data_IF_485121049772
#
_entry.id   IF_485121049772
#
_cell.length_a   1.000
_cell.length_b   1.000
_cell.length_c   1.000
_cell.angle_alpha   90.00
_cell.angle_beta   90.00
_cell.angle_gamma   90.00
#
_symmetry.space_group_name_H-M   'P 1'
#
loop_
_entity.id
_entity.type
_entity.pdbx_description
1 polymer ?
#
# COMPACT_ATOMS: atom_id res chain seq x y z
N UNK A 1 -14.20 -9.51 -7.89
CA UNK A 1 -13.57 -7.79 -8.02
C UNK A 1 -13.99 -6.95 -7.46
N UNK A 2 -15.66 -6.62 -7.72
CA UNK A 2 -16.29 -5.10 -7.52
C UNK A 2 -15.94 -5.24 -5.32
N UNK A 3 -16.13 -6.45 -5.04
CA UNK A 3 -16.30 -6.42 -3.50
C UNK A 3 -14.79 -6.42 -2.82
N UNK A 4 -14.34 -6.84 -3.59
CA UNK A 4 -12.70 -6.28 -3.53
C UNK A 4 -12.11 -4.92 -3.52
N UNK A 5 -12.69 -4.71 -4.16
CA UNK A 5 -12.69 -2.83 -4.24
C UNK A 5 -13.14 -2.75 -3.22
N UNK A 6 -14.21 -2.56 -2.60
CA UNK A 6 -14.67 -2.49 -1.57
C UNK A 6 -14.36 -2.40 -0.08
N UNK A 7 -13.20 -3.37 0.03
CA UNK A 7 -12.81 -4.04 1.27
C UNK A 7 -11.27 -2.81 1.33
N UNK A 8 -10.45 -2.56 -0.05
CA UNK A 8 -9.60 -2.07 -0.02
C UNK A 8 -10.45 -0.63 -0.35
N UNK A 9 -11.82 -0.22 -0.12
CA UNK A 9 -11.65 1.32 0.32
C UNK A 9 -10.98 1.67 1.27
N UNK A 10 -11.07 1.44 2.17
CA UNK A 10 -10.35 2.06 3.71
C UNK A 10 -9.03 1.93 2.71
N UNK A 11 -8.02 1.02 2.53
CA UNK A 11 -6.97 0.99 2.13
C UNK A 11 -6.39 2.40 1.39
N UNK A 12 -7.51 2.75 0.56
CA UNK A 12 -7.02 4.05 -0.56
C UNK A 12 -7.41 5.34 -0.08
N UNK A 13 -8.31 5.68 0.78
CA UNK A 13 -8.29 6.69 1.78
C UNK A 13 -6.70 6.47 2.91
N UNK A 14 -6.51 5.59 3.45
CA UNK A 14 -5.20 5.59 3.90
C UNK A 14 -3.89 5.88 3.27
N UNK A 15 -3.80 5.76 1.74
CA UNK A 15 -2.74 5.80 0.66
C UNK A 15 -3.19 7.24 0.41
N UNK A 16 -4.30 7.73 0.46
CA UNK A 16 -4.46 9.04 0.26
C UNK A 16 -4.19 10.41 1.48
N UNK A 17 -4.31 9.63 2.62
CA UNK A 17 -3.81 10.48 3.82
C UNK A 17 -1.99 10.21 4.04
N UNK A 18 -1.85 8.88 3.57
CA UNK A 18 -0.20 8.81 3.86
C UNK A 18 0.62 9.54 2.42
N UNK A 19 -0.23 9.65 1.23
CA UNK A 19 0.66 10.74 0.48
C UNK A 19 0.27 12.39 0.94
N UNK A 20 -0.70 12.59 1.42
CA UNK A 20 -0.65 14.17 1.86
C UNK A 20 -0.11 14.15 2.61
N UNK A 21 0.42 13.78 3.76
CA UNK A 21 1.06 13.75 4.73
C UNK A 21 2.66 13.96 4.47
N UNK A 22 3.12 13.22 3.36
CA UNK A 22 4.12 13.02 2.99
C UNK A 22 4.58 13.88 2.22
N UNK A 23 3.18 14.52 1.29
CA UNK A 23 3.65 15.81 0.84
C UNK A 23 3.64 17.34 1.26
N UNK A 24 2.73 17.13 2.63
CA UNK A 24 3.19 18.03 4.07
C UNK A 24 4.04 18.40 4.40
N UNK A 25 5.11 16.77 4.42
CA UNK A 25 6.38 17.11 5.17
C UNK A 25 7.89 17.68 4.66
N UNK A 26 7.27 17.71 2.63
CA UNK A 26 7.83 17.68 1.94
C UNK A 26 7.74 19.35 1.49
N UNK A 27 6.81 19.53 2.32
CA UNK A 27 6.56 21.23 2.04
C UNK A 27 6.56 22.32 3.13
N UNK A 28 7.03 21.11 4.20
CA UNK A 28 6.95 21.87 5.48
C UNK A 28 8.91 22.15 6.25
N UNK A 29 9.44 21.60 5.03
CA UNK A 29 11.00 21.32 5.14
C UNK A 29 11.27 20.96 6.05
N UNK A 30 10.70 19.54 6.55
CA UNK A 30 11.18 18.51 7.24
C UNK A 30 11.90 17.77 6.85
N UNK A 31 13.58 17.46 7.80
CA UNK A 31 14.60 16.54 7.16
C UNK A 31 14.30 15.24 7.16
N UNK A 32 14.74 14.46 5.70
CA UNK A 32 14.08 13.33 5.23
C UNK A 32 14.86 12.47 6.14
N UNK A 33 16.13 12.71 6.78
CA UNK A 33 16.71 11.28 6.92
C UNK A 33 15.91 11.07 9.09
N UNK A 34 15.23 12.56 9.43
CA UNK A 34 14.81 12.21 10.64
C UNK A 34 13.41 11.69 10.44
N UNK A 35 12.30 11.63 9.15
CA UNK A 35 11.22 11.78 8.86
C UNK A 35 10.85 10.73 8.06
N UNK A 36 11.86 10.22 7.17
CA UNK A 36 11.51 9.10 6.01
C UNK A 36 10.25 7.70 6.55
N UNK A 37 10.66 7.52 7.31
CA UNK A 37 9.54 6.61 8.16
C UNK A 37 8.25 7.01 9.00
N UNK A 38 8.35 8.14 8.96
CA UNK A 38 6.66 8.41 9.08
C UNK A 38 6.12 8.53 7.55
N UNK A 39 4.76 8.83 7.56
CA UNK A 39 3.64 8.43 6.26
C UNK A 39 4.34 7.78 5.24
N UNK A 40 5.16 6.76 5.64
CA UNK A 40 5.97 5.74 4.51
C UNK A 40 4.90 4.68 3.81
N UNK A 41 4.63 5.41 2.82
CA UNK A 41 3.64 4.55 1.73
C UNK A 41 3.93 2.86 1.54
N UNK A 42 5.48 2.76 1.33
CA UNK A 42 5.94 1.38 1.46
C UNK A 42 5.34 0.61 2.80
N UNK A 43 5.65 1.36 4.14
CA UNK A 43 5.53 0.14 5.15
C UNK A 43 3.68 0.42 4.97
N UNK A 44 3.25 0.66 4.93
CA UNK A 44 1.78 0.95 4.85
C UNK A 44 1.43 0.39 3.75
N UNK A 45 1.30 -0.05 2.82
CA UNK A 45 1.07 -1.07 1.68
C UNK A 45 1.51 -2.35 1.91
N UNK A 46 2.79 -2.63 2.89
CA UNK A 46 2.99 -3.97 3.11
C UNK A 46 2.64 -4.49 4.31
N UNK A 47 2.05 -3.77 5.35
CA UNK A 47 1.03 -4.01 6.45
C UNK A 47 -0.20 -4.27 6.22
N UNK A 48 -0.68 -3.62 4.82
CA UNK A 48 -2.15 -3.35 4.58
C UNK A 48 -2.06 -4.47 3.63
N UNK A 49 -1.14 -5.29 3.07
CA UNK A 49 -1.35 -6.57 1.91
C UNK A 49 -1.34 -7.74 2.91
N UNK A 50 -0.06 -7.64 3.97
CA UNK A 50 -0.61 -8.96 5.24
C UNK A 50 -1.43 -9.20 6.02
N UNK A 51 -2.22 -7.81 6.28
CA UNK A 51 -3.71 -7.68 6.80
C UNK A 51 -4.57 -7.96 6.29
N UNK A 52 -5.13 -7.31 5.20
CA UNK A 52 -6.31 -7.54 3.91
C UNK A 52 -6.25 -8.84 3.60
N UNK A 53 -5.01 -9.56 3.26
CA UNK A 53 -5.00 -11.22 2.88
C UNK A 53 -5.64 -12.03 4.30
N UNK A 54 -4.82 -11.41 5.26
CA UNK A 54 -5.30 -12.38 6.16
C UNK A 54 -6.71 -11.99 7.20
N UNK A 55 -7.59 -11.03 6.89
CA UNK A 55 -8.78 -10.81 7.14
C UNK A 55 -9.58 -11.46 5.84
N UNK A 56 -9.55 -11.29 4.61
CA UNK A 56 -9.90 -11.61 3.36
C UNK A 56 -9.79 -13.33 3.65
N UNK A 57 -9.28 -13.68 4.24
CA UNK A 57 -9.38 -15.32 3.95
C UNK A 57 -10.30 -15.94 5.35
N UNK A 58 -9.95 -15.32 6.27
CA UNK A 58 -11.30 -15.69 6.88
C UNK A 58 -12.05 -15.66 7.08
N UNK A 59 -12.41 -14.24 6.66
CA UNK A 59 -13.84 -13.70 6.92
C UNK A 59 -14.52 -13.26 5.49
N UNK A 60 -14.00 -13.72 4.34
CA UNK A 60 -14.26 -13.34 2.62
C UNK A 60 -13.79 -14.86 2.33
N UNK A 61 -13.31 -16.06 2.90
CA UNK A 61 -13.21 -17.53 2.21
C UNK A 61 -12.05 -16.99 0.82
N UNK A 62 -11.54 -16.01 1.25
CA UNK A 62 -10.50 -15.47 0.02
C UNK A 62 -9.58 -16.70 -0.08
N UNK A 63 -9.43 -17.48 -1.20
CA UNK A 63 -8.39 -18.44 -1.38
C UNK A 63 -6.74 -17.82 -2.04
N UNK A 64 -5.91 -18.51 -2.21
CA UNK A 64 -4.40 -18.15 -2.20
C UNK A 64 -4.32 -17.28 -3.01
N UNK A 65 -4.53 -17.62 -4.48
CA UNK A 65 -4.15 -16.48 -5.78
C UNK A 65 -4.92 -15.18 -5.42
N UNK A 66 -6.19 -15.72 -4.62
CA UNK A 66 -7.23 -14.11 -4.31
C UNK A 66 -6.34 -13.07 -3.62
N UNK A 67 -5.94 -13.68 -2.82
CA UNK A 67 -5.28 -12.95 -1.81
C UNK A 67 -3.81 -12.54 -2.64
N UNK A 68 -2.52 -12.97 -2.90
CA UNK A 68 -1.64 -13.01 -4.21
C UNK A 68 -2.00 -11.66 -4.82
N UNK A 69 -3.36 -11.44 -5.34
CA UNK A 69 -3.46 -10.74 -6.48
C UNK A 69 -3.72 -9.41 -5.65
N UNK A 70 -4.96 -9.68 -4.67
CA UNK A 70 -5.00 -8.53 -4.03
C UNK A 70 -4.05 -7.80 -3.55
N UNK A 71 -2.64 -8.26 -3.02
CA UNK A 71 -1.62 -7.56 -2.32
C UNK A 71 -0.75 -6.96 -3.77
N UNK A 72 -0.62 -7.74 -4.95
CA UNK A 72 -0.25 -7.68 -6.19
C UNK A 72 -0.75 -5.89 -6.58
N UNK A 73 -2.46 -5.84 -6.31
CA UNK A 73 -2.96 -4.59 -6.69
C UNK A 73 -2.38 -3.43 -5.97
N UNK A 74 -2.69 -3.73 -4.56
CA UNK A 74 -2.67 -2.38 -3.43
C UNK A 74 -0.94 -2.15 -3.48
N UNK A 75 0.17 -2.99 -4.05
CA UNK A 75 1.11 -2.60 -4.29
C UNK A 75 1.33 -2.23 -5.56
N UNK A 76 0.73 -2.22 -6.79
CA UNK A 76 1.17 -1.27 -8.06
C UNK A 76 0.25 -0.27 -7.60
N UNK A 77 -1.29 -0.24 -6.92
CA UNK A 77 -1.43 1.20 -6.43
C UNK A 77 -0.68 2.28 -6.00
N UNK A 78 -0.06 1.48 -4.86
CA UNK A 78 1.04 2.71 -3.99
C UNK A 78 2.44 2.80 -4.91
N UNK A 79 2.82 2.02 -5.93
CA UNK A 79 4.04 2.51 -6.24
C UNK A 79 3.38 3.59 -7.82
N UNK A 80 2.19 3.49 -8.44
CA UNK A 80 1.23 4.55 -9.36
C UNK A 80 1.53 5.74 -8.54
N UNK A 81 1.02 5.86 -7.74
CA UNK A 81 0.90 6.99 -6.52
C UNK A 81 2.52 7.93 -6.60
N UNK A 82 3.35 6.70 -5.84
CA UNK A 82 4.88 7.23 -5.60
C UNK A 82 5.13 7.74 -7.04
N UNK A 83 5.10 6.90 -8.08
CA UNK A 83 5.41 7.20 -9.68
C UNK A 83 4.80 8.86 -10.05
N UNK A 84 3.29 8.98 -9.24
CA UNK A 84 2.91 10.14 -10.27
C UNK A 84 3.86 11.58 -9.02
N UNK A 85 3.67 10.88 -7.80
CA UNK A 85 4.02 12.25 -6.79
C UNK A 85 5.27 12.41 -7.59
N UNK A 86 6.53 11.74 -7.74
CA UNK A 86 7.41 12.40 -8.45
C UNK A 86 7.48 12.69 -9.37
N UNK A 87 6.61 12.46 -10.90
CA UNK A 87 6.64 13.43 -11.66
C UNK A 87 6.18 14.76 -11.45
N UNK A 88 5.47 14.89 -10.43
CA UNK A 88 5.24 16.34 -9.83
C UNK A 88 5.99 17.26 -9.48
N UNK A 89 6.88 16.19 -8.64
CA UNK A 89 7.78 16.84 -7.83
C UNK A 89 8.74 17.42 -8.92
N UNK A 90 9.20 16.75 -9.76
CA UNK A 90 10.36 17.00 -10.65
C UNK A 90 9.18 18.28 -11.95
N UNK A 91 8.23 18.37 -12.32
CA UNK A 91 7.08 18.62 -13.05
C UNK A 91 7.50 20.06 -12.34
N UNK A 92 7.25 20.59 -11.11
CA UNK A 92 7.08 21.55 -10.02
C UNK A 92 8.70 22.22 -9.65
N UNK A 93 9.37 21.64 -10.20
CA UNK A 93 11.04 22.11 -9.88
C UNK A 93 10.73 22.07 -8.24
N UNK A 94 10.54 20.77 -7.00
CA UNK A 94 10.25 21.15 -6.23
C UNK A 94 11.03 20.08 -5.10
N UNK A 95 11.87 19.99 -4.43
CA UNK A 95 12.71 19.25 -3.76
C UNK A 95 11.85 18.39 -2.28
N UNK A 96 11.38 17.44 -2.52
CA UNK A 96 10.18 16.43 -1.48
C UNK A 96 10.77 15.29 -1.24
N UNK A 97 10.15 14.70 -0.70
CA UNK A 97 10.46 13.22 -0.15
C UNK A 97 10.25 12.13 -1.40
N UNK A 98 9.70 12.40 -2.63
CA UNK A 98 9.51 11.10 -3.70
C UNK A 98 10.52 11.51 -4.45
N UNK A 99 11.64 12.66 -4.80
CA UNK A 99 12.44 12.80 -5.32
C UNK A 99 13.62 12.96 -4.31
N UNK A 100 13.54 13.10 -3.20
CA UNK A 100 15.36 12.50 -2.46
C UNK A 100 15.59 12.00 -3.17
N UNK A 101 17.10 11.74 -2.77
CA UNK A 101 18.08 10.79 -3.25
C UNK A 101 18.04 9.72 -2.78
N UNK A 102 17.93 9.63 -1.22
CA UNK A 102 17.79 8.32 -0.43
C UNK A 102 16.29 7.72 -0.92
N UNK A 103 15.23 8.25 -1.36
CA UNK A 103 14.15 7.52 -1.51
C UNK A 103 14.40 7.04 -3.42
N UNK A 104 15.05 7.31 -3.75
CA UNK A 104 15.68 6.37 -5.40
C UNK A 104 16.42 5.40 -4.88
N UNK A 105 17.27 5.62 -3.69
CA UNK A 105 18.40 4.66 -3.37
C UNK A 105 19.59 5.02 -4.52
N UNK A 106 19.85 6.25 -4.10
CA UNK A 106 21.16 6.54 -4.88
C UNK A 106 21.84 7.88 -3.16
N UNK A 107 22.95 8.03 -4.04
CA UNK A 107 23.55 9.14 -2.60
C UNK A 107 23.89 10.84 -3.52
N UNK A 108 22.82 11.35 -4.67
CA UNK A 108 23.13 12.16 -5.43
C UNK A 108 21.73 12.31 -5.87
N UNK A 109 21.88 13.90 -6.46
CA UNK A 109 20.17 13.93 -7.08
C UNK A 109 20.46 13.25 -8.26
N UNK A 110 19.11 13.17 -9.10
CA UNK A 110 19.01 12.88 -10.10
C UNK A 110 18.23 13.22 -11.32
N UNK A 111 18.67 14.19 -12.39
CA UNK A 111 17.42 14.15 -13.39
C UNK A 111 16.09 13.58 -13.73
N UNK A 112 15.11 14.01 -13.81
CA UNK A 112 13.84 13.63 -13.93
C UNK A 112 13.76 12.28 -14.77
N UNK A 113 14.77 12.15 -15.98
CA UNK A 113 14.16 10.95 -17.06
C UNK A 113 15.28 9.33 -16.05
N UNK A 114 16.16 9.67 -15.28
CA UNK A 114 16.55 8.63 -14.59
C UNK A 114 16.43 8.27 -13.46
N UNK A 115 15.40 9.53 -12.86
CA UNK A 115 14.72 9.11 -11.51
C UNK A 115 13.08 8.16 -11.93
N UNK A 116 12.79 8.87 -12.85
CA UNK A 116 11.50 7.95 -13.51
C UNK A 116 11.86 6.33 -13.97
N UNK A 117 12.82 6.16 -14.84
CA UNK A 117 13.27 4.88 -14.92
C UNK A 117 13.61 3.95 -13.64
N UNK A 118 14.40 4.27 -12.69
CA UNK A 118 14.34 3.64 -11.45
C UNK A 118 13.06 3.79 -10.88
N UNK A 119 11.71 4.46 -10.94
CA UNK A 119 10.90 4.49 -10.54
C UNK A 119 10.02 3.26 -11.13
N UNK A 120 9.79 3.71 -12.31
CA UNK A 120 9.49 2.04 -13.29
C UNK A 120 9.55 0.91 -12.60
N UNK A 121 11.12 0.68 -12.39
CA UNK A 121 11.34 -0.92 -11.81
C UNK A 121 10.47 -0.99 -10.65
N UNK A 122 10.22 0.11 -10.02
CA UNK A 122 9.79 0.03 -8.40
C UNK A 122 7.84 -0.31 -9.10
N UNK A 123 7.87 0.26 -10.24
CA UNK A 123 6.54 -0.32 -10.79
C UNK A 123 5.81 -2.07 -11.06
N UNK A 124 6.99 -2.63 -10.83
CA UNK A 124 7.43 -4.39 -10.68
C UNK A 124 7.27 -4.77 -9.75
N UNK A 125 9.03 -4.21 -8.52
CA UNK A 125 9.31 -4.65 -7.68
C UNK A 125 8.67 -4.82 -6.59
N UNK A 126 7.42 -3.87 -6.67
CA UNK A 126 6.73 -3.25 -4.98
C UNK A 126 5.26 -3.98 -5.11
N UNK A 127 4.82 -4.49 -6.63
CA UNK A 127 3.99 -5.71 -6.60
C UNK A 127 4.17 -6.92 -6.28
N UNK A 128 5.22 -7.21 -6.56
CA UNK A 128 5.41 -8.42 -6.40
C UNK A 128 5.91 -9.11 -4.66
N UNK A 129 6.65 -7.78 -4.23
CA UNK A 129 6.64 -7.54 -2.40
C UNK A 129 5.40 -7.58 -2.39
N UNK A 130 4.68 -6.99 -2.49
CA UNK A 130 3.49 -6.68 -1.42
C UNK A 130 2.72 -8.48 -2.42
N UNK A 131 2.94 -9.19 -3.44
CA UNK A 131 2.07 -10.69 -3.26
C UNK A 131 2.60 -11.38 -2.35
N UNK A 132 4.58 -11.18 -2.32
CA UNK A 132 4.43 -12.08 -0.90
C UNK A 132 4.11 -11.81 0.40
N UNK A 133 3.96 -10.26 0.30
CA UNK A 133 3.23 -10.11 2.13
C UNK A 133 2.24 -10.68 1.87
N UNK A 134 1.27 -10.55 1.09
CA UNK A 134 0.00 -11.19 1.13
C UNK A 134 -0.11 -12.36 1.08
N UNK A 135 0.96 -13.22 0.69
CA UNK A 135 1.12 -14.96 0.65
C UNK A 135 1.44 -14.64 2.06
N UNK A 136 1.60 -14.25 2.75
CA UNK A 136 2.15 -14.13 4.08
C UNK A 136 0.75 -13.81 5.21
N UNK A 137 0.35 -13.14 4.92
CA UNK A 137 -0.84 -12.63 5.22
C UNK A 137 -1.64 -13.99 5.38
N UNK A 138 -1.89 -14.53 4.21
CA UNK A 138 -3.12 -15.34 3.68
C UNK A 138 -2.83 -16.30 4.87
N UNK A 139 -1.22 -16.85 5.01
CA UNK A 139 -0.93 -18.04 5.51
C UNK A 139 -1.57 -17.64 7.63
N UNK A 140 -0.94 -16.06 7.69
CA UNK A 140 -1.68 -16.34 9.42
C UNK A 140 -2.98 -15.78 9.75
N UNK A 141 -3.67 -15.12 8.50
CA UNK A 141 -5.11 -15.61 8.57
C UNK A 141 -5.59 -17.00 8.41
N UNK A 142 -5.33 -18.03 8.85
CA UNK A 142 -5.18 -19.28 9.01
C UNK A 142 -5.78 -19.66 10.88
N UNK A 143 -4.96 -18.51 11.77
CA UNK A 143 -4.47 -18.75 12.94
C UNK A 143 -5.85 -17.92 13.35
N UNK A 144 -6.65 -17.02 12.67
CA UNK A 144 -7.58 -16.28 13.18
C UNK A 144 -8.96 -16.85 13.75
N UNK A 145 -9.50 -16.43 14.94
CA UNK A 145 -10.87 -16.65 14.78
C UNK A 145 -11.33 -17.11 14.18
N UNK A 146 -12.91 -17.99 14.50
CA UNK A 146 -13.80 -18.28 13.34
C UNK A 146 -15.22 -16.96 13.70
N UNK A 147 -15.77 -16.85 12.59
CA UNK A 147 -16.90 -15.58 12.76
C UNK A 147 -17.86 -16.47 13.49
N UNK A 148 -18.03 -15.35 14.43
CA UNK A 148 -19.40 -15.75 15.62
C UNK A 148 -20.21 -16.08 14.89
N UNK A 149 -21.18 -17.55 15.12
CA UNK A 149 -22.70 -17.75 14.68
C UNK A 149 -23.59 -16.45 14.76
N UNK A 150 -24.50 -16.29 13.45
CA UNK A 150 -25.67 -15.30 13.50
C UNK A 150 -26.42 -15.80 13.96
N UNK A 151 -27.01 -14.79 15.04
CA UNK A 151 -28.29 -15.11 16.52
C UNK A 151 -29.00 -15.59 15.10
N UNK A 152 -29.89 -16.73 15.39
CA UNK A 152 -31.33 -17.38 15.27
C UNK A 152 -32.32 -16.27 15.10
N UNK A 153 -32.83 -15.64 14.30
CA UNK A 153 -33.91 -15.19 14.70
C UNK A 153 -35.12 -16.04 15.09
N UNK A 154 -35.75 -15.50 16.12
CA UNK A 154 -36.39 -16.33 16.52
C UNK A 154 -37.94 -16.85 15.59
N UNK A 155 -38.02 -18.10 15.87
CA UNK A 155 -39.14 -18.50 15.06
C UNK A 155 -40.63 -18.46 15.82
N UNK A 156 -41.38 -17.38 15.03
CA UNK A 156 -42.83 -16.93 15.35
C UNK A 156 -43.24 -18.29 15.92
N UNK A 157 -44.33 -18.13 16.84
CA UNK A 157 -45.21 -19.10 17.54
C UNK A 157 -46.12 -19.44 17.15
N UNK A 158 -46.54 -20.47 15.81
CA UNK A 158 -47.51 -20.81 15.45
C UNK A 158 -48.69 -20.75 16.21
#
# INVERSE_FOLDING_TARGET
MRDSLRVARFYFVLLALFTIGRWAQSLGHVDYAAAHHVFSIVILTLLASVYFAAFCRRWRGYGLLQAVLLGLTLGLAAQVVIFLSTVVSYALGLHTFFNHPTALNVTSELPMNEALVRRAGGLVAGPVSNGVAAFIGWFLGALLPDRPPTPRTPTPAA
#
